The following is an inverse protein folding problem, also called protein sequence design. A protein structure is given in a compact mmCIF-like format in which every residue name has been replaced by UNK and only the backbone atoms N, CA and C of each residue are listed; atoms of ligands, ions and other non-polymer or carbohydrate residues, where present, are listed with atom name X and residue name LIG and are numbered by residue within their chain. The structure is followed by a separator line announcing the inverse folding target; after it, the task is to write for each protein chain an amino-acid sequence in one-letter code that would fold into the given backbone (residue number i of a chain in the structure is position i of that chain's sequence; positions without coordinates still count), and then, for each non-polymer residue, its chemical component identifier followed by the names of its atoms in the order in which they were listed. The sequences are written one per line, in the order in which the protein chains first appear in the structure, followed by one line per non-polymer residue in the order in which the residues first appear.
data_IF_333538073424
#
_entry.id   IF_333538073424
#
_cell.length_a   1.000
_cell.length_b   1.000
_cell.length_c   1.000
_cell.angle_alpha   90.00
_cell.angle_beta   90.00
_cell.angle_gamma   90.00
#
_symmetry.space_group_name_H-M   'P 1'
#
loop_
_entity.id
_entity.type
_entity.pdbx_description
1 polymer ?
#
# COMPACT_ATOMS: atom_id res chain seq x y z
N UNK A 1 -16.33 -8.13 17.19
CA UNK A 1 -16.30 -8.91 15.90
C UNK A 1 -17.49 -8.21 15.51
N UNK A 2 -17.55 -7.21 14.27
CA UNK A 2 -19.05 -6.58 13.42
C UNK A 2 -19.18 -7.62 12.53
N UNK A 3 -20.82 -7.20 12.50
CA UNK A 3 -21.38 -7.98 11.33
C UNK A 3 -21.85 -7.20 10.25
N UNK A 4 -21.25 -6.10 9.67
CA UNK A 4 -21.04 -4.92 9.12
C UNK A 4 -19.72 -5.45 8.59
N UNK A 5 -19.40 -5.13 7.20
CA UNK A 5 -18.17 -5.25 6.51
C UNK A 5 -18.01 -3.45 7.00
N UNK A 6 -16.44 -3.26 7.49
CA UNK A 6 -15.75 -2.30 8.07
C UNK A 6 -14.35 -2.56 7.36
N UNK A 7 -13.69 -1.73 6.45
CA UNK A 7 -12.79 -1.55 6.40
C UNK A 7 -11.44 -0.57 6.69
N UNK A 8 -10.53 -1.14 7.60
CA UNK A 8 -9.19 0.19 8.04
C UNK A 8 -8.00 -0.33 7.85
N UNK A 9 -7.27 0.66 7.32
CA UNK A 9 -5.96 0.37 6.96
C UNK A 9 -4.76 1.65 7.46
N UNK A 10 -3.95 1.13 8.30
CA UNK A 10 -3.42 -0.93 8.62
C UNK A 10 -4.59 -1.33 9.01
N UNK A 11 -4.51 -2.39 8.62
CA UNK A 11 -5.34 -3.94 8.79
C UNK A 11 -5.18 -3.55 10.50
N UNK A 12 -6.11 -3.28 11.70
CA UNK A 12 -6.01 -3.59 12.98
C UNK A 12 -6.62 -4.36 13.65
N UNK A 13 -6.70 -4.64 14.86
CA UNK A 13 -7.85 -5.76 14.88
C UNK A 13 -8.54 -4.49 16.35
N UNK A 14 -9.91 -4.56 16.34
CA UNK A 14 -10.58 -3.62 17.72
C UNK A 14 -9.92 -4.15 18.98
N UNK A 15 -9.94 -3.29 19.80
CA UNK A 15 -10.01 -3.80 21.00
C UNK A 15 -10.86 -4.71 21.61
N UNK A 16 -11.80 -4.72 21.25
CA UNK A 16 -13.04 -5.61 21.24
C UNK A 16 -12.58 -6.82 20.65
N UNK A 17 -12.14 -7.18 19.84
CA UNK A 17 -11.25 -8.03 18.95
C UNK A 17 -10.35 -8.59 19.71
N UNK A 18 -9.42 -8.11 19.88
CA UNK A 18 -8.37 -8.21 21.02
C UNK A 18 -8.74 -8.76 22.19
N UNK A 19 -9.94 -8.40 22.97
CA UNK A 19 -10.32 -8.91 24.54
C UNK A 19 -10.68 -10.27 24.39
N UNK A 20 -11.52 -10.25 23.33
CA UNK A 20 -12.66 -11.35 22.97
C UNK A 20 -11.16 -12.66 22.58
N UNK A 21 -10.28 -12.36 21.58
CA UNK A 21 -9.32 -13.58 21.27
C UNK A 21 -8.63 -14.19 22.76
N UNK A 22 -8.06 -12.86 23.74
CA UNK A 22 -7.24 -13.18 24.30
C UNK A 22 -8.46 -13.99 25.56
N UNK A 23 -9.54 -13.85 25.70
CA UNK A 23 -10.34 -14.37 26.77
C UNK A 23 -10.28 -16.03 26.85
N UNK A 24 -9.90 -16.44 25.11
CA UNK A 24 -10.72 -17.53 24.94
C UNK A 24 -9.13 -18.36 24.71
N UNK A 25 -8.40 -17.61 24.20
CA UNK A 25 -6.57 -18.23 23.95
C UNK A 25 -5.95 -17.65 25.08
N UNK A 26 -6.00 -17.21 25.92
CA UNK A 26 -4.98 -16.26 27.04
C UNK A 26 -4.18 -15.48 26.26
N UNK A 27 -3.67 -14.46 27.33
CA UNK A 27 -2.70 -13.23 26.82
C UNK A 27 -1.61 -14.05 25.72
N UNK A 28 -1.03 -13.14 25.01
CA UNK A 28 0.38 -13.62 24.30
C UNK A 28 1.04 -13.98 24.92
N UNK A 29 1.87 -15.24 25.15
CA UNK A 29 2.78 -15.96 25.83
C UNK A 29 4.07 -15.00 25.13
N UNK A 30 4.98 -14.16 25.78
CA UNK A 30 5.86 -13.19 25.82
C UNK A 30 6.73 -14.26 24.57
N UNK A 31 6.98 -14.18 24.15
CA UNK A 31 8.24 -14.89 23.62
C UNK A 31 9.54 -14.61 24.48
N UNK A 32 9.93 -15.48 24.83
CA UNK A 32 12.19 -15.40 25.11
C UNK A 32 12.34 -14.01 25.17
N UNK A 33 13.85 -13.48 25.74
CA UNK A 33 13.91 -12.38 25.51
C UNK A 33 15.11 -12.24 24.10
N UNK A 34 14.40 -11.13 23.72
CA UNK A 34 14.98 -10.65 22.27
C UNK A 34 16.75 -10.81 22.57
N UNK A 35 17.19 -11.78 21.62
CA UNK A 35 18.70 -11.81 21.06
C UNK A 35 18.65 -11.32 20.08
N UNK A 36 18.91 -9.46 20.60
CA UNK A 36 19.86 -8.68 19.80
C UNK A 36 21.00 -9.50 18.84
N UNK A 37 20.68 -9.98 17.66
CA UNK A 37 21.42 -9.88 15.92
C UNK A 37 20.80 -9.50 15.30
N UNK A 38 21.47 -7.87 15.08
CA UNK A 38 20.88 -6.73 14.18
C UNK A 38 21.11 -7.47 12.66
N UNK A 39 20.00 -8.26 12.31
CA UNK A 39 19.84 -8.56 11.21
C UNK A 39 18.45 -7.96 10.99
N UNK A 40 17.78 -6.49 11.39
CA UNK A 40 17.09 -6.10 11.12
C UNK A 40 16.72 -5.78 9.66
N UNK A 41 15.96 -6.65 8.88
CA UNK A 41 15.33 -6.73 7.52
C UNK A 41 14.56 -5.58 8.30
N UNK A 42 14.95 -4.09 7.90
CA UNK A 42 14.07 -2.98 8.22
C UNK A 42 13.58 -2.70 7.04
N UNK A 43 12.11 -3.36 7.19
CA UNK A 43 11.20 -2.71 6.02
C UNK A 43 11.26 -0.97 5.97
N UNK A 44 12.14 -0.42 5.62
CA UNK A 44 12.11 0.78 6.13
C UNK A 44 10.87 1.71 4.87
N UNK A 45 10.62 2.38 5.60
CA UNK A 45 9.80 3.08 4.46
C UNK A 45 10.50 3.97 3.85
N UNK A 46 10.25 4.02 2.61
CA UNK A 46 11.11 5.07 1.97
C UNK A 46 11.34 6.22 2.16
N UNK A 47 12.25 7.20 2.32
CA UNK A 47 12.51 8.08 1.93
C UNK A 47 12.15 8.78 0.90
N UNK A 48 11.21 9.99 0.98
CA UNK A 48 10.50 10.77 -0.25
C UNK A 48 11.96 11.63 -1.30
N UNK A 49 12.69 11.88 -0.58
CA UNK A 49 13.73 13.09 -0.94
C UNK A 49 14.88 11.65 -1.01
N UNK A 50 15.67 10.84 -0.87
CA UNK A 50 16.25 10.29 -1.20
C UNK A 50 16.13 8.75 -1.72
N UNK A 51 14.46 8.53 -2.34
CA UNK A 51 14.40 7.66 -3.14
C UNK A 51 14.40 7.96 -5.05
N UNK A 52 14.57 6.93 -5.37
CA UNK A 52 13.36 6.94 -6.67
C UNK A 52 11.90 6.40 -6.94
N UNK A 53 11.21 6.54 -7.82
CA UNK A 53 10.26 6.65 -7.88
C UNK A 53 9.70 5.07 -8.71
N UNK A 54 9.04 4.46 -9.07
CA UNK A 54 8.73 3.50 -9.91
C UNK A 54 7.57 3.70 -10.89
N UNK A 55 6.32 4.76 -10.18
CA UNK A 55 5.58 4.93 -11.02
C UNK A 55 5.40 6.62 -10.77
N UNK A 56 5.00 7.32 -11.76
CA UNK A 56 4.34 8.86 -11.30
C UNK A 56 3.15 8.60 -12.04
N UNK A 57 1.58 8.93 -11.84
CA UNK A 57 0.50 9.96 -12.26
C UNK A 57 -0.26 10.42 -11.70
N UNK A 58 -0.68 11.23 -12.24
CA UNK A 58 -1.42 12.12 -12.22
C UNK A 58 -3.31 11.73 -12.22
N UNK A 59 -3.84 11.54 -10.77
CA UNK A 59 -5.38 10.79 -10.72
C UNK A 59 -6.08 11.64 -10.05
N UNK A 60 -7.21 11.71 -10.99
CA UNK A 60 -8.21 12.84 -10.39
C UNK A 60 -7.78 14.31 -9.37
N UNK A 61 -6.56 14.53 -10.63
CA UNK A 61 -6.38 16.21 -10.07
C UNK A 61 -4.46 15.97 -9.10
N UNK A 62 -4.65 15.14 -8.39
CA UNK A 62 -4.06 14.87 -7.68
C UNK A 62 -2.75 13.95 -7.72
N UNK A 63 -1.41 14.40 -7.82
CA UNK A 63 -0.15 13.69 -8.25
C UNK A 63 0.37 12.66 -7.01
N UNK A 64 0.35 11.32 -7.74
CA UNK A 64 1.14 10.14 -6.77
C UNK A 64 2.27 9.90 -7.32
N UNK A 65 3.35 9.30 -6.61
CA UNK A 65 4.15 9.08 -6.89
C UNK A 65 4.51 7.54 -6.20
N UNK A 66 4.25 6.42 -6.84
CA UNK A 66 4.32 5.28 -6.46
C UNK A 66 6.33 4.28 -6.03
N UNK A 67 6.17 3.96 -5.20
CA UNK A 67 7.70 2.98 -4.67
C UNK A 67 7.60 1.63 -3.96
N UNK A 68 7.80 0.39 -4.47
CA UNK A 68 7.05 -0.49 -4.43
C UNK A 68 5.67 -0.72 -3.94
N UNK A 69 5.43 -0.87 -2.61
CA UNK A 69 4.21 -0.86 -2.12
C UNK A 69 3.30 0.15 -1.58
N UNK A 70 4.48 1.20 -1.58
CA UNK A 70 4.01 2.75 -0.58
C UNK A 70 3.82 3.51 -1.83
N UNK A 71 2.78 4.61 -1.32
CA UNK A 71 2.96 5.97 -2.50
C UNK A 71 2.65 7.18 -1.65
N UNK A 72 3.19 8.46 -2.29
CA UNK A 72 3.11 9.89 -1.86
C UNK A 72 1.83 10.16 -2.31
N UNK A 73 1.36 11.16 -1.85
CA UNK A 73 0.31 12.07 -2.40
C UNK A 73 0.57 13.42 -2.25
N UNK A 74 0.46 14.01 -3.47
CA UNK A 74 0.58 15.76 -3.56
C UNK A 74 -0.02 16.47 -4.14
N UNK A 75 -0.54 17.37 -3.24
CA UNK A 75 -1.71 17.98 -3.87
C UNK A 75 -1.49 19.97 -3.40
N UNK A 76 -2.02 20.52 -4.91
CA UNK A 76 -1.77 22.23 -4.65
C UNK A 76 0.42 21.71 -3.95
N UNK A 77 0.85 21.05 -4.52
CA UNK A 77 2.44 20.87 -4.62
C UNK A 77 2.97 20.81 -3.19
N UNK A 78 2.15 20.36 -2.25
CA UNK A 78 2.53 20.01 -0.47
C UNK A 78 2.07 18.25 -0.57
N UNK A 79 2.97 17.60 -0.18
CA UNK A 79 2.91 16.32 0.61
C UNK A 79 2.02 16.13 1.30
N UNK A 80 0.67 15.24 0.94
CA UNK A 80 -0.07 15.00 1.95
C UNK A 80 0.45 14.64 3.36
N UNK A 81 -0.44 15.18 4.46
CA UNK A 81 -0.03 14.11 5.89
C UNK A 81 -0.20 12.87 6.02
N UNK A 82 0.23 11.99 6.82
CA UNK A 82 -0.18 10.50 6.89
C UNK A 82 0.67 9.72 5.36
N UNK A 83 1.17 9.90 4.74
CA UNK A 83 2.32 10.17 3.79
C UNK A 83 3.53 9.71 3.87
N UNK A 84 4.27 8.72 3.69
CA UNK A 84 3.96 7.61 2.35
C UNK A 84 2.71 6.61 3.27
N UNK A 85 1.80 5.98 2.33
CA UNK A 85 1.03 5.11 2.75
C UNK A 85 1.14 4.03 1.64
N UNK A 86 0.32 2.84 1.90
CA UNK A 86 0.35 1.55 1.33
C UNK A 86 -0.91 2.22 0.33
N UNK A 87 -0.11 1.68 -1.18
CA UNK A 87 -1.02 2.17 -2.06
C UNK A 87 -2.56 1.30 -2.52
N UNK A 88 -2.28 0.21 -1.58
CA UNK A 88 -3.92 -0.67 -1.43
C UNK A 88 -4.72 0.22 -0.57
N UNK A 89 -4.22 1.27 0.19
CA UNK A 89 -5.25 2.44 0.66
C UNK A 89 -6.22 2.96 -0.37
N UNK A 90 -5.71 3.07 -1.66
CA UNK A 90 -6.43 3.85 -2.61
C UNK A 90 -6.94 2.69 -3.94
N UNK A 91 -6.14 1.84 -4.05
CA UNK A 91 -6.44 0.90 -5.30
C UNK A 91 -6.31 -0.68 -4.59
N UNK A 92 -7.14 -0.85 -4.13
CA UNK A 92 -7.52 -2.51 -3.48
C UNK A 92 -7.23 -3.45 -4.56
N UNK A 93 -5.87 -4.47 -4.24
CA UNK A 93 -5.76 -5.54 -5.14
C UNK A 93 -4.14 -4.82 -5.84
N UNK A 94 -3.75 -3.34 -6.38
CA UNK A 94 -2.42 -3.07 -6.84
C UNK A 94 -1.83 -4.34 -6.58
N UNK A 95 -0.80 -4.42 -7.40
CA UNK A 95 0.47 -5.30 -7.04
C UNK A 95 1.44 -4.34 -6.39
N UNK A 96 2.04 -5.03 -5.59
CA UNK A 96 3.28 -4.13 -4.91
C UNK A 96 4.71 -3.69 -5.29
N UNK A 97 4.47 -3.58 -6.96
CA UNK A 97 5.64 -2.93 -8.28
C UNK A 97 4.82 -3.08 -9.32
N UNK A 98 4.74 -1.54 -9.98
CA UNK A 98 3.80 -0.66 -10.47
C UNK A 98 5.45 -0.15 -11.88
N UNK A 99 5.51 -0.25 -12.97
CA UNK A 99 6.18 -0.15 -14.00
C UNK A 99 5.58 1.69 -14.83
N UNK A 100 4.17 1.49 -14.46
CA UNK A 100 3.76 2.90 -14.81
C UNK A 100 1.93 3.02 -14.32
N UNK A 101 1.77 4.15 -14.11
CA UNK A 101 0.19 4.75 -13.84
C UNK A 101 -0.32 5.54 -14.48
N UNK A 102 -1.50 5.55 -15.30
CA UNK A 102 -1.86 6.57 -16.07
C UNK A 102 -3.51 6.75 -15.51
N UNK A 103 -4.03 7.96 -15.99
CA UNK A 103 -5.56 7.88 -15.94
C UNK A 103 -6.58 8.15 -16.96
N UNK A 104 -7.09 7.86 -17.38
CA UNK A 104 -8.02 8.06 -18.95
C UNK A 104 -8.90 9.58 -18.56
N UNK A 105 -9.09 9.54 -19.71
CA UNK A 105 -10.16 10.84 -19.76
C UNK A 105 -11.47 10.36 -19.64
N UNK A 106 -11.97 9.38 -18.83
CA UNK A 106 -13.27 8.96 -18.28
C UNK A 106 -13.28 9.14 -16.91
N UNK A 107 -11.68 9.09 -16.09
CA UNK A 107 -11.28 8.96 -14.67
C UNK A 107 -11.35 8.00 -14.54
N UNK A 108 -10.63 6.43 -14.86
CA UNK A 108 -10.32 5.37 -14.78
C UNK A 108 -8.61 5.42 -14.60
N UNK A 109 -8.35 4.70 -13.37
CA UNK A 109 -6.98 4.42 -13.14
C UNK A 109 -6.61 3.39 -13.97
N UNK A 110 -5.00 3.33 -14.59
CA UNK A 110 -4.29 2.18 -15.14
C UNK A 110 -2.98 1.81 -14.72
N UNK A 111 -3.04 0.80 -13.99
CA UNK A 111 -1.74 0.56 -13.61
C UNK A 111 -1.17 -0.57 -14.47
N UNK A 112 0.09 -0.62 -15.03
CA UNK A 112 1.26 -1.48 -15.54
C UNK A 112 1.88 -2.01 -14.88
N UNK A 113 2.22 -2.96 -14.69
CA UNK A 113 3.46 -4.14 -14.10
C UNK A 113 3.55 -4.99 -15.27
N UNK A 114 4.80 -4.94 -16.35
CA UNK A 114 5.77 -5.82 -16.72
C UNK A 114 5.75 -6.90 -16.49
N UNK A 115 6.38 -8.22 -17.39
CA UNK A 115 7.32 -9.04 -16.57
C UNK A 115 8.27 -9.34 -17.81
N UNK A 116 8.86 -9.71 -17.35
CA UNK A 116 10.65 -9.95 -17.85
C UNK A 116 10.19 -11.65 -18.48
N UNK A 117 9.45 -11.46 -20.00
CA UNK A 117 9.80 -12.44 -20.89
C UNK A 117 9.62 -11.66 -22.35
N UNK A 118 9.88 -11.95 -23.58
CA UNK A 118 9.84 -11.49 -24.21
C UNK A 118 8.47 -11.89 -25.11
N UNK A 119 8.24 -10.83 -25.97
CA UNK A 119 7.33 -10.98 -27.51
C UNK A 119 6.12 -11.26 -26.96
N UNK A 120 5.48 -9.85 -26.87
CA UNK A 120 4.09 -9.67 -27.45
C UNK A 120 2.92 -9.71 -26.08
N UNK A 121 3.12 -9.41 -24.91
CA UNK A 121 2.11 -9.28 -23.55
C UNK A 121 1.97 -7.63 -23.48
N UNK A 122 0.31 -7.59 -23.91
CA UNK A 122 0.15 -6.17 -23.12
C UNK A 122 0.45 -5.79 -22.06
N UNK A 123 0.81 -5.05 -21.27
CA UNK A 123 0.86 -4.91 -19.79
C UNK A 123 -0.34 -4.96 -18.99
N UNK A 124 -0.51 -5.81 -18.16
CA UNK A 124 -1.75 -6.08 -17.35
C UNK A 124 -2.77 -4.80 -16.76
N UNK A 125 -3.74 -4.51 -17.84
CA UNK A 125 -4.01 -3.63 -17.07
C UNK A 125 -5.01 -4.07 -16.54
N UNK A 126 -4.59 -3.41 -14.88
CA UNK A 126 -5.85 -4.15 -14.03
C UNK A 126 -6.83 -2.69 -13.46
N UNK A 127 -8.13 -3.03 -13.91
CA UNK A 127 -9.36 -2.40 -13.69
C UNK A 127 -9.38 -2.50 -12.30
N UNK A 128 -9.25 -1.26 -11.69
CA UNK A 128 -10.11 -0.89 -10.00
C UNK A 128 -10.49 0.20 -9.86
N UNK A 129 -12.20 -0.20 -9.38
CA UNK A 129 -13.35 0.87 -9.61
C UNK A 129 -12.67 1.78 -8.63
N UNK A 130 -12.97 2.84 -8.62
CA UNK A 130 -12.73 4.03 -7.54
C UNK A 130 -13.37 4.34 -6.94
N UNK A 131 -13.57 4.21 -5.54
CA UNK A 131 -14.54 4.79 -4.64
C UNK A 131 -15.01 6.33 -5.10
#
# INVERSE_FOLDING_TARGET
MSPFYSFSYPLELSDDDKQGIQYLYGPLRKAPPVITETNEIETTVPDPCRTNFDAVSMIRGEMFFFKSRYVWRIRDGQLQAGYPALATRHWRGIPDNIDAAYEDKTGNSWFFQGGLNHRNRIPACLWFYPF
#
